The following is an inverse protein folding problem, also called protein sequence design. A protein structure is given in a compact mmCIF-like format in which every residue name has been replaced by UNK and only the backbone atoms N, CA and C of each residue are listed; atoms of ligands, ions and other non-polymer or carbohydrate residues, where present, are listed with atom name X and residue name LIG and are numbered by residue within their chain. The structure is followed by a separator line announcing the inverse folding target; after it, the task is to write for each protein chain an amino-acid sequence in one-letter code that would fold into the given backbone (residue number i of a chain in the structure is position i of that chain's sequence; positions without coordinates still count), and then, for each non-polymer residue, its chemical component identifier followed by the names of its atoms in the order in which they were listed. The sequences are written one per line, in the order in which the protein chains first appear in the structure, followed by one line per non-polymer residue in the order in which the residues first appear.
data_IF_502753328196
#
_entry.id   IF_502753328196
#
_cell.length_a   1.000
_cell.length_b   1.000
_cell.length_c   1.000
_cell.angle_alpha   90.00
_cell.angle_beta   90.00
_cell.angle_gamma   90.00
#
_symmetry.space_group_name_H-M   'P 1'
#
loop_
_entity.id
_entity.type
_entity.pdbx_description
1 polymer ?
#
# COMPACT_ATOMS: atom_id res chain seq x y z
N UNK A 1 27.17 -10.05 26.74
CA UNK A 1 27.00 -8.97 26.98
C UNK A 1 25.62 -8.66 27.77
N UNK A 2 25.49 -8.12 29.27
CA UNK A 2 23.73 -8.20 29.59
C UNK A 2 23.30 -6.52 29.42
N UNK A 3 22.21 -6.96 28.43
CA UNK A 3 21.42 -5.48 27.98
C UNK A 3 21.29 -4.63 29.33
N UNK A 4 21.75 -3.50 29.56
CA UNK A 4 21.13 -2.61 30.47
C UNK A 4 19.84 -1.84 30.69
N UNK A 5 18.71 -2.37 31.67
CA UNK A 5 17.83 -1.63 31.05
C UNK A 5 17.67 -0.55 31.88
N UNK A 6 17.44 0.97 31.28
CA UNK A 6 17.86 2.03 32.00
C UNK A 6 16.15 2.59 32.13
N UNK A 7 16.35 3.50 33.40
CA UNK A 7 14.69 4.08 33.47
C UNK A 7 14.98 5.62 33.54
N UNK A 8 13.92 6.57 32.64
CA UNK A 8 14.37 7.85 32.86
C UNK A 8 12.93 8.72 32.67
N UNK A 9 12.84 9.96 32.48
CA UNK A 9 11.82 11.10 32.28
C UNK A 9 12.19 12.00 31.52
N UNK A 10 13.13 12.48 30.52
CA UNK A 10 13.90 12.68 29.50
C UNK A 10 13.25 12.12 28.62
N UNK A 11 12.08 11.79 28.01
CA UNK A 11 11.71 12.04 27.18
C UNK A 11 12.07 12.46 25.61
N UNK A 12 12.51 13.74 25.36
CA UNK A 12 13.22 14.39 24.12
C UNK A 12 14.55 13.73 23.92
N UNK A 13 15.07 12.81 24.67
CA UNK A 13 16.34 11.54 24.04
C UNK A 13 16.01 11.15 23.50
N UNK A 14 14.83 10.67 22.82
CA UNK A 14 14.34 9.61 21.99
C UNK A 14 13.38 10.12 20.30
N UNK A 15 14.37 9.40 19.71
CA UNK A 15 14.06 10.21 18.04
C UNK A 15 13.19 9.61 17.40
N UNK A 16 12.18 9.47 16.78
CA UNK A 16 11.28 8.82 16.10
C UNK A 16 12.26 8.57 14.25
N UNK A 17 11.92 7.77 14.33
CA UNK A 17 12.52 7.47 12.58
C UNK A 17 11.57 8.04 11.87
N UNK A 18 11.79 8.57 10.90
CA UNK A 18 10.94 9.24 9.61
C UNK A 18 10.71 8.14 8.96
N UNK A 19 10.84 6.95 8.60
CA UNK A 19 10.83 5.89 8.09
C UNK A 19 9.75 4.78 8.62
N UNK A 20 9.58 4.92 10.06
CA UNK A 20 8.81 3.87 10.94
C UNK A 20 7.27 4.07 10.20
N UNK A 21 6.15 3.63 11.18
CA UNK A 21 5.16 4.05 11.15
C UNK A 21 4.91 4.89 11.67
N UNK A 22 3.34 5.97 11.22
CA UNK A 22 3.41 6.53 11.73
C UNK A 22 2.51 6.77 13.48
N UNK A 23 2.76 7.66 14.46
CA UNK A 23 2.10 7.43 15.75
C UNK A 23 0.47 7.08 15.58
N UNK A 24 -0.32 5.88 16.15
CA UNK A 24 -1.49 5.93 15.61
C UNK A 24 -1.99 6.13 17.32
N UNK A 25 -2.83 7.65 17.33
CA UNK A 25 -3.63 8.14 18.36
C UNK A 25 -4.34 7.46 19.51
N UNK A 26 -4.96 6.39 18.69
CA UNK A 26 -5.88 5.60 19.50
C UNK A 26 -5.03 4.84 19.87
N UNK A 27 -4.23 4.43 19.51
CA UNK A 27 -3.73 2.98 20.55
C UNK A 27 -2.93 3.84 21.74
N UNK A 28 -1.89 5.00 21.47
CA UNK A 28 -1.42 5.98 22.97
C UNK A 28 -2.82 6.04 23.66
N UNK A 29 -3.82 6.47 23.12
CA UNK A 29 -5.13 6.40 24.44
C UNK A 29 -5.76 5.33 24.89
N UNK A 30 -5.51 4.30 24.33
CA UNK A 30 -5.97 2.83 24.62
C UNK A 30 -4.77 2.57 26.04
N UNK A 31 -3.16 2.09 25.60
CA UNK A 31 -2.31 2.16 26.03
C UNK A 31 -2.50 3.51 27.55
N UNK A 32 -3.06 4.46 27.23
CA UNK A 32 -2.97 5.66 28.59
C UNK A 32 -3.88 5.05 29.62
N UNK A 33 -5.15 4.87 28.87
CA UNK A 33 -6.50 4.19 29.78
C UNK A 33 -5.42 3.18 30.48
N UNK A 34 -5.03 1.68 30.03
CA UNK A 34 -4.80 0.43 30.86
C UNK A 34 -3.48 0.77 31.37
N UNK A 35 -2.85 2.16 31.59
CA UNK A 35 -1.21 2.17 32.55
C UNK A 35 -1.99 3.14 33.69
N UNK A 36 -3.23 3.84 33.00
CA UNK A 36 -3.68 4.78 34.68
C UNK A 36 -4.78 3.35 35.31
N UNK A 37 -5.40 2.76 34.65
CA UNK A 37 -6.24 1.81 35.32
C UNK A 37 -5.58 0.68 36.14
N UNK A 38 -4.55 -0.15 35.19
CA UNK A 38 -4.15 -1.50 35.82
C UNK A 38 -2.31 -1.29 36.68
N UNK A 39 -2.24 0.34 36.15
CA UNK A 39 -0.52 0.63 36.96
C UNK A 39 0.16 0.44 35.34
N UNK A 40 1.24 1.31 35.74
CA UNK A 40 2.24 1.08 34.49
C UNK A 40 3.79 -0.41 34.46
N UNK A 41 2.88 -1.00 33.91
CA UNK A 41 3.87 -2.33 33.53
C UNK A 41 4.89 -1.61 33.09
N UNK A 42 6.04 -2.12 33.42
CA UNK A 42 7.51 -1.16 32.95
C UNK A 42 8.23 -2.46 31.77
N UNK A 43 7.43 -2.03 30.89
CA UNK A 43 8.14 -3.11 29.60
C UNK A 43 8.84 -1.99 28.95
N UNK A 44 10.07 -2.28 28.67
CA UNK A 44 11.19 -1.51 28.22
C UNK A 44 11.12 -1.04 26.68
N UNK A 45 10.72 0.41 25.92
CA UNK A 45 11.26 -0.04 24.96
C UNK A 45 12.69 0.12 24.17
N UNK A 46 12.95 -0.21 23.09
CA UNK A 46 14.24 -0.56 22.38
C UNK A 46 14.70 0.62 21.57
N UNK A 47 15.98 0.72 21.83
CA UNK A 47 16.21 2.01 20.91
C UNK A 47 17.53 1.67 20.15
N UNK A 48 17.88 2.53 19.10
CA UNK A 48 19.67 2.29 18.86
C UNK A 48 20.64 2.69 19.56
N UNK A 49 21.83 3.02 18.72
CA UNK A 49 22.64 4.11 19.41
C UNK A 49 22.85 5.16 19.23
N UNK A 50 22.02 5.83 18.24
CA UNK A 50 21.34 7.15 18.01
C UNK A 50 19.87 7.76 19.12
N UNK A 51 19.62 6.38 19.95
CA UNK A 51 18.47 6.63 20.73
C UNK A 51 17.01 7.06 19.88
N UNK A 52 17.13 6.55 18.17
CA UNK A 52 16.11 6.11 17.76
C UNK A 52 15.16 4.35 18.61
N UNK A 53 14.36 5.05 18.46
CA UNK A 53 13.12 4.07 18.26
C UNK A 53 12.90 3.01 18.00
N UNK A 54 13.28 1.54 18.44
CA UNK A 54 13.32 1.08 17.41
C UNK A 54 11.69 -0.19 17.55
N UNK A 55 11.67 -0.21 18.83
CA UNK A 55 10.29 -0.82 19.37
C UNK A 55 10.61 0.13 20.52
N UNK A 56 8.61 0.25 20.75
CA UNK A 56 7.54 0.85 21.68
C UNK A 56 7.65 2.09 21.81
N UNK A 57 7.42 2.96 20.70
CA UNK A 57 6.99 4.30 20.06
C UNK A 57 5.63 4.99 20.74
N UNK A 58 4.46 3.79 20.93
CA UNK A 58 3.27 4.32 21.30
C UNK A 58 3.21 4.04 22.66
N UNK A 59 4.38 3.23 23.98
CA UNK A 59 4.56 3.31 24.79
C UNK A 59 5.37 4.37 25.40
N UNK A 60 6.13 5.16 24.94
CA UNK A 60 7.03 6.36 24.73
C UNK A 60 6.27 7.47 24.72
N UNK A 61 5.22 7.37 23.89
CA UNK A 61 3.58 8.60 23.77
C UNK A 61 3.20 8.85 25.12
N UNK A 62 2.75 7.36 25.38
CA UNK A 62 1.52 7.05 26.75
C UNK A 62 2.58 7.49 27.52
N UNK A 63 3.38 7.18 28.04
CA UNK A 63 4.37 7.66 29.49
C UNK A 63 4.73 8.98 29.53
N UNK A 64 5.18 9.77 27.82
CA UNK A 64 5.34 11.07 28.29
C UNK A 64 4.14 11.88 28.46
N UNK A 65 3.14 11.51 27.89
CA UNK A 65 1.86 12.07 28.17
C UNK A 65 1.07 11.75 30.12
N UNK A 66 1.74 10.78 30.01
CA UNK A 66 1.45 10.71 31.80
C UNK A 66 2.87 10.90 33.00
N UNK A 67 3.33 11.79 32.57
CA UNK A 67 4.67 12.11 32.94
C UNK A 67 5.36 10.57 33.82
N UNK A 68 5.38 9.24 33.13
CA UNK A 68 5.48 7.78 33.80
C UNK A 68 7.00 7.73 33.43
N UNK A 69 7.99 7.17 34.29
CA UNK A 69 9.42 6.55 34.21
C UNK A 69 9.52 5.84 33.14
N UNK A 70 10.11 5.70 32.39
CA UNK A 70 9.90 5.14 31.14
C UNK A 70 11.30 4.48 31.37
N UNK A 71 10.98 2.63 30.74
CA UNK A 71 12.18 2.19 30.44
C UNK A 71 12.64 1.48 29.55
N UNK A 72 13.61 1.74 28.88
CA UNK A 72 14.55 1.43 27.70
C UNK A 72 15.98 0.37 28.12
N UNK A 73 15.89 0.05 26.54
CA UNK A 73 17.31 -0.37 26.06
C UNK A 73 17.98 0.24 24.68
N UNK A 74 19.61 -0.28 24.92
CA UNK A 74 20.10 -0.13 23.49
C UNK A 74 20.52 -1.54 22.84
N UNK A 75 19.99 -1.67 21.94
CA UNK A 75 19.98 -2.95 20.95
C UNK A 75 20.97 -2.82 19.81
N UNK A 76 21.32 -1.72 20.58
CA UNK A 76 23.40 -1.43 19.17
C UNK A 76 22.85 -0.55 17.52
N UNK A 77 23.01 -1.49 16.69
CA UNK A 77 23.12 -0.78 15.17
C UNK A 77 21.93 -1.33 14.98
N UNK A 78 20.43 -1.80 15.34
CA UNK A 78 19.12 -1.79 14.79
C UNK A 78 19.02 -0.81 13.81
N UNK A 79 17.57 -0.64 13.03
CA UNK A 79 17.49 -0.03 12.30
C UNK A 79 16.13 -0.35 11.95
N UNK A 80 15.28 0.62 10.97
CA UNK A 80 14.20 0.20 10.58
C UNK A 80 13.49 -1.20 10.04
N UNK A 81 14.77 -2.62 9.14
CA UNK A 81 14.34 -3.76 9.11
C UNK A 81 14.36 -4.36 10.53
N UNK A 82 14.92 -4.11 11.51
CA UNK A 82 14.72 -4.39 13.08
C UNK A 82 12.93 -4.47 13.30
N UNK A 83 12.78 -3.07 13.60
CA UNK A 83 11.71 -3.03 13.60
C UNK A 83 10.57 -3.60 12.86
N UNK A 84 10.98 -3.71 11.71
CA UNK A 84 9.49 -4.66 11.16
C UNK A 84 9.46 -5.88 11.42
N UNK A 85 10.48 -6.64 12.14
CA UNK A 85 11.15 -7.78 12.07
C UNK A 85 10.43 -7.94 13.41
N UNK A 86 10.60 -7.05 14.47
CA UNK A 86 10.09 -6.98 15.86
C UNK A 86 8.30 -7.22 16.01
N UNK A 87 7.88 -6.36 14.97
CA UNK A 87 6.70 -6.28 14.66
C UNK A 87 5.98 -6.85 13.72
N UNK A 88 6.17 -8.26 13.01
CA UNK A 88 5.62 -8.73 13.01
C UNK A 88 4.71 -9.94 13.45
N UNK A 89 4.80 -10.15 14.66
CA UNK A 89 4.34 -10.91 15.75
C UNK A 89 3.09 -10.06 16.38
N UNK A 90 3.53 -8.52 16.71
CA UNK A 90 2.45 -7.59 16.81
C UNK A 90 1.35 -7.67 16.12
N UNK A 91 1.38 -6.13 15.62
CA UNK A 91 0.27 -5.76 14.69
C UNK A 91 0.81 -5.31 13.54
N UNK A 92 0.87 -6.30 12.43
CA UNK A 92 1.50 -6.59 11.43
C UNK A 92 1.15 -4.88 10.39
N UNK A 93 2.21 -4.43 10.01
CA UNK A 93 2.34 -3.25 8.91
C UNK A 93 1.55 -3.30 7.89
N UNK A 94 0.53 -2.74 7.60
CA UNK A 94 -0.22 -2.61 6.29
C UNK A 94 0.53 -2.11 5.15
N UNK A 95 0.01 -2.17 3.91
CA UNK A 95 0.44 -2.38 2.66
C UNK A 95 0.81 -0.58 2.50
N UNK A 96 0.43 0.49 3.44
CA UNK A 96 0.37 1.83 2.93
C UNK A 96 1.47 2.47 4.52
N UNK A 97 1.99 1.43 5.53
CA UNK A 97 3.13 1.62 6.19
C UNK A 97 4.15 1.03 5.54
N UNK A 98 4.38 0.31 4.89
CA UNK A 98 5.63 -0.29 3.87
C UNK A 98 5.46 0.91 2.52
N UNK A 99 4.89 1.33 2.36
CA UNK A 99 4.62 2.42 1.42
C UNK A 99 5.51 3.56 1.56
N UNK A 100 5.09 4.04 2.26
CA UNK A 100 5.92 5.01 3.51
C UNK A 100 6.60 5.30 4.06
N UNK A 101 7.22 3.70 4.43
CA UNK A 101 8.80 3.46 4.61
C UNK A 101 9.15 3.62 3.57
N UNK A 102 9.56 3.05 2.02
CA UNK A 102 9.51 2.91 1.10
C UNK A 102 10.26 4.35 0.48
N UNK A 103 8.86 5.15 0.48
CA UNK A 103 8.82 6.34 0.01
C UNK A 103 9.65 7.19 0.38
N UNK A 104 9.77 7.44 1.95
CA UNK A 104 11.09 7.96 2.34
C UNK A 104 12.24 7.78 2.47
N UNK A 105 12.67 6.28 2.42
CA UNK A 105 14.05 5.89 2.06
C UNK A 105 14.59 6.32 0.50
N UNK A 106 13.74 6.23 -0.52
CA UNK A 106 13.44 7.09 -2.33
C UNK A 106 13.69 8.19 -1.41
N UNK A 107 13.08 9.26 -1.31
CA UNK A 107 13.72 10.43 -1.07
C UNK A 107 15.17 10.85 0.02
N UNK A 108 15.25 10.11 0.65
CA UNK A 108 16.70 10.04 1.01
C UNK A 108 17.92 9.43 0.25
N UNK A 109 17.65 8.66 -0.01
CA UNK A 109 18.50 7.93 -1.83
C UNK A 109 19.11 8.71 -2.99
N UNK A 110 17.33 9.39 -3.30
CA UNK A 110 17.42 9.93 -4.03
C UNK A 110 16.76 11.35 -4.35
N UNK A 111 17.35 12.38 -3.57
CA UNK A 111 16.80 13.43 -3.37
C UNK A 111 16.49 14.25 -4.47
N UNK A 112 17.12 14.06 -6.02
CA UNK A 112 16.85 14.94 -6.36
C UNK A 112 15.85 14.35 -7.91
N UNK A 113 15.24 13.07 -7.66
CA UNK A 113 14.81 11.95 -8.51
C UNK A 113 13.77 10.75 -8.01
N UNK A 114 13.89 11.12 -6.63
CA UNK A 114 12.72 9.98 -6.14
C UNK A 114 11.68 9.94 -6.61
N UNK A 115 11.00 10.91 -7.19
CA UNK A 115 9.47 10.89 -7.97
C UNK A 115 9.42 9.51 -9.04
N UNK A 116 11.11 9.27 -9.78
CA UNK A 116 11.14 8.31 -10.92
C UNK A 116 11.39 7.03 -9.93
N UNK A 117 11.17 7.42 -8.54
CA UNK A 117 11.63 5.83 -7.70
C UNK A 117 10.00 4.79 -8.02
N UNK A 118 9.98 3.55 -8.06
CA UNK A 118 9.33 2.66 -7.99
C UNK A 118 7.69 2.95 -6.82
N UNK A 119 8.41 3.06 -5.16
CA UNK A 119 7.42 3.53 -4.59
C UNK A 119 6.59 4.66 -5.07
N UNK A 120 7.06 6.26 -5.07
CA UNK A 120 6.87 7.10 -5.24
C UNK A 120 5.61 6.95 -7.23
N UNK A 121 6.14 6.53 -7.93
CA UNK A 121 5.16 5.93 -8.81
C UNK A 121 4.15 5.00 -8.51
N UNK A 122 4.23 4.46 -7.93
CA UNK A 122 3.41 3.44 -7.16
C UNK A 122 2.30 4.24 -6.46
N UNK A 123 2.59 5.16 -5.26
CA UNK A 123 1.93 6.48 -4.81
C UNK A 123 0.97 7.02 -5.91
N UNK A 124 1.70 7.66 -6.78
CA UNK A 124 1.08 8.60 -7.63
C UNK A 124 -0.20 7.88 -8.36
N UNK A 125 0.27 6.48 -8.90
CA UNK A 125 -0.90 5.95 -9.97
C UNK A 125 -2.04 5.80 -8.61
N UNK A 126 -1.79 5.42 -7.39
CA UNK A 126 -2.76 4.85 -6.72
C UNK A 126 -3.50 5.91 -6.34
N UNK A 127 -2.98 7.28 -5.50
CA UNK A 127 -3.72 8.76 -5.59
C UNK A 127 -4.25 9.08 -6.43
N UNK A 128 -3.62 9.66 -7.67
CA UNK A 128 -4.28 9.84 -8.75
C UNK A 128 -5.63 9.44 -9.58
N UNK A 129 -5.42 8.02 -9.40
CA UNK A 129 -6.40 7.31 -10.40
C UNK A 129 -6.86 6.66 -9.57
N UNK A 130 -6.86 6.62 -8.20
CA UNK A 130 -7.58 5.96 -7.21
C UNK A 130 -7.85 4.22 -7.20
N UNK A 131 -6.65 3.43 -7.92
CA UNK A 131 -6.75 2.20 -8.27
C UNK A 131 -6.29 1.37 -6.95
N UNK A 132 -6.98 0.11 -7.11
CA UNK A 132 -6.82 -0.62 -5.61
C UNK A 132 -5.22 -1.23 -5.98
N UNK A 133 -4.37 -1.77 -4.97
CA UNK A 133 -3.04 -2.02 -5.12
C UNK A 133 -3.38 -3.29 -5.46
N UNK A 134 -4.17 -4.41 -6.02
CA UNK A 134 -3.29 -5.02 -6.91
C UNK A 134 -3.59 -5.02 -8.30
N UNK A 135 -4.45 -4.21 -8.24
CA UNK A 135 -4.64 -3.42 -9.69
C UNK A 135 -3.51 -2.94 -10.40
N UNK A 136 -3.07 -2.29 -9.84
CA UNK A 136 -1.57 -1.85 -9.88
C UNK A 136 -0.58 -2.75 -10.15
N UNK A 137 -0.50 -3.65 -9.00
CA UNK A 137 0.33 -4.98 -9.76
C UNK A 137 0.17 -5.51 -11.20
N UNK A 138 -1.00 -5.64 -10.96
CA UNK A 138 -1.30 -6.32 -12.45
C UNK A 138 -1.14 -5.38 -13.59
N UNK A 139 -1.06 -4.20 -13.55
CA UNK A 139 -0.98 -2.85 -14.68
C UNK A 139 0.75 -3.41 -14.80
N UNK A 140 1.00 -3.41 -13.85
CA UNK A 140 3.04 -3.50 -14.05
C UNK A 140 3.57 -5.16 -14.25
N UNK A 141 2.52 -6.10 -14.89
CA UNK A 141 3.10 -7.27 -14.92
C UNK A 141 3.20 -8.52 -13.93
N UNK A 142 2.83 -7.73 -12.77
CA UNK A 142 2.96 -9.01 -11.67
C UNK A 142 1.50 -9.37 -11.19
N UNK A 143 0.86 -10.80 -11.44
CA UNK A 143 -0.50 -11.54 -11.58
C UNK A 143 -0.53 -12.07 -10.42
N UNK A 144 0.66 -12.64 -9.73
CA UNK A 144 0.80 -13.07 -8.22
C UNK A 144 0.72 -12.39 -7.14
N UNK A 145 -0.34 -11.93 -6.49
CA UNK A 145 -0.54 -11.26 -5.55
C UNK A 145 -0.25 -11.56 -4.52
N UNK A 146 0.49 -12.58 -4.09
CA UNK A 146 1.42 -12.89 -3.09
C UNK A 146 2.79 -12.95 -3.20
N UNK A 147 3.29 -13.34 -4.35
CA UNK A 147 4.48 -12.69 -4.59
C UNK A 147 4.89 -11.45 -4.42
N UNK A 148 3.67 -10.75 -5.35
CA UNK A 148 3.64 -9.07 -5.25
C UNK A 148 3.68 -7.98 -4.03
N UNK A 149 2.65 -8.70 -3.42
CA UNK A 149 2.74 -8.66 -1.91
C UNK A 149 4.31 -8.72 -1.34
N UNK A 150 4.99 -9.90 -1.44
CA UNK A 150 6.18 -9.80 -0.60
C UNK A 150 7.39 -9.17 -1.38
N UNK A 151 7.32 -9.06 -2.52
CA UNK A 151 8.17 -7.68 -2.99
C UNK A 151 7.92 -6.46 -2.67
N UNK A 152 6.76 -5.81 -2.44
CA UNK A 152 6.66 -4.95 -2.32
C UNK A 152 6.83 -4.47 -0.73
N UNK A 153 6.54 -5.39 -0.17
CA UNK A 153 6.72 -5.45 1.41
C UNK A 153 8.38 -5.42 1.32
N UNK A 154 8.94 -6.23 0.91
CA UNK A 154 10.39 -6.19 1.57
C UNK A 154 11.06 -5.46 0.25
N UNK A 155 10.75 -3.98 0.07
CA UNK A 155 11.17 -2.96 -0.98
C UNK A 155 11.76 -3.34 -2.51
N UNK A 156 11.41 -4.63 -3.02
CA UNK A 156 11.90 -4.93 -4.24
C UNK A 156 10.95 -5.02 -5.40
N UNK A 157 9.97 -3.82 -4.72
CA UNK A 157 8.95 -2.94 -5.94
C UNK A 157 9.94 -2.77 -7.32
N UNK A 158 9.72 -3.14 -8.67
CA UNK A 158 10.10 -2.54 -10.04
C UNK A 158 8.85 -2.05 -10.76
N UNK A 159 9.24 -1.23 -11.30
CA UNK A 159 8.82 -0.14 -12.66
C UNK A 159 9.10 0.09 -13.35
N UNK A 160 8.92 -1.01 -14.61
CA UNK A 160 9.95 -0.66 -16.00
C UNK A 160 9.25 -0.01 -16.73
N UNK A 161 8.49 0.44 -16.81
CA UNK A 161 7.62 1.39 -17.82
C UNK A 161 6.25 1.79 -16.98
N UNK A 162 6.81 3.37 -16.32
CA UNK A 162 6.26 4.30 -16.04
C UNK A 162 5.11 4.47 -16.42
N UNK A 163 5.26 5.09 -17.75
CA UNK A 163 4.83 6.21 -18.93
C UNK A 163 2.93 5.15 -19.47
N UNK A 164 4.14 3.85 -19.64
CA UNK A 164 2.84 2.86 -20.13
C UNK A 164 1.22 2.54 -19.15
N UNK A 165 2.69 2.20 -17.43
CA UNK A 165 1.67 2.04 -16.68
C UNK A 165 0.40 3.30 -16.49
N UNK A 166 1.19 4.33 -16.24
CA UNK A 166 0.19 5.70 -15.99
C UNK A 166 -0.82 5.82 -16.96
N UNK A 167 -0.67 5.51 -18.29
CA UNK A 167 -1.33 5.48 -19.53
C UNK A 167 -2.67 4.27 -19.62
N UNK A 168 -2.19 3.28 -18.74
CA UNK A 168 -3.58 2.12 -18.58
C UNK A 168 -4.11 2.97 -17.34
N UNK A 169 -3.32 3.24 -16.32
CA UNK A 169 -4.11 3.75 -15.10
C UNK A 169 -4.99 4.63 -15.42
N UNK A 170 -4.70 5.54 -16.28
CA UNK A 170 -5.82 7.20 -16.65
C UNK A 170 -6.82 6.53 -18.04
N UNK A 171 -6.39 5.46 -18.09
CA UNK A 171 -7.63 4.63 -18.96
C UNK A 171 -8.52 3.95 -18.13
N UNK A 172 -7.87 3.22 -16.90
CA UNK A 172 -8.96 2.63 -16.21
C UNK A 172 -9.96 3.53 -15.34
N UNK A 173 -9.24 4.50 -15.32
CA UNK A 173 -9.73 5.30 -14.28
C UNK A 173 -10.82 6.07 -15.36
N UNK A 174 -10.64 6.38 -16.77
CA UNK A 174 -11.94 7.40 -17.40
C UNK A 174 -13.48 6.38 -17.41
N UNK A 175 -12.93 5.34 -17.49
CA UNK A 175 -14.66 4.12 -16.73
C UNK A 175 -15.14 4.90 -15.59
N UNK A 176 -15.48 5.59 -14.82
CA UNK A 176 -15.72 6.58 -14.09
C UNK A 176 -16.77 7.50 -14.79
N UNK A 177 -16.34 7.50 -16.11
CA UNK A 177 -17.55 8.79 -17.06
C UNK A 177 -18.54 7.95 -17.34
N UNK A 178 -18.78 6.38 -17.34
CA UNK A 178 -19.93 5.58 -17.25
C UNK A 178 -20.58 4.73 -16.35
N UNK A 179 -19.61 4.52 -14.99
CA UNK A 179 -20.72 3.76 -14.29
C UNK A 179 -19.52 3.93 -12.78
N UNK A 180 -20.75 4.58 -11.66
CA UNK A 180 -20.22 4.52 -10.62
C UNK A 180 -19.61 3.63 -9.85
N UNK A 181 -19.72 2.20 -10.34
CA UNK A 181 -19.29 1.16 -9.90
C UNK A 181 -17.69 0.55 -10.55
N UNK A 182 -17.51 1.99 -11.24
CA UNK A 182 -15.93 1.32 -12.15
C UNK A 182 -15.08 0.80 -11.36
N UNK A 183 -15.13 1.18 -9.90
CA UNK A 183 -13.78 1.01 -9.19
C UNK A 183 -14.24 -0.40 -8.32
N UNK A 184 -15.20 -1.71 -8.73
CA UNK A 184 -15.44 -2.47 -8.92
C UNK A 184 -14.40 -3.64 -8.98
N UNK A 185 -13.76 -4.31 -7.82
CA UNK A 185 -11.86 -4.94 -8.36
C UNK A 185 -12.56 -6.16 -9.34
N UNK A 186 -13.56 -6.46 -9.36
CA UNK A 186 -13.76 -8.01 -10.42
C UNK A 186 -13.63 -7.32 -11.99
N UNK A 187 -13.99 -6.10 -12.22
CA UNK A 187 -14.46 -5.46 -13.19
C UNK A 187 -13.30 -4.55 -13.70
N UNK A 188 -12.49 -4.05 -12.47
CA UNK A 188 -11.03 -3.74 -13.14
C UNK A 188 -10.21 -4.77 -13.15
N UNK A 189 -10.01 -5.84 -12.87
CA UNK A 189 -9.69 -7.08 -12.96
C UNK A 189 -9.96 -7.47 -14.32
N UNK A 190 -11.29 -7.31 -14.92
CA UNK A 190 -11.50 -7.99 -15.84
C UNK A 190 -10.77 -7.33 -17.12
N UNK A 191 -11.14 -5.74 -16.63
CA UNK A 191 -10.50 -4.79 -17.40
C UNK A 191 -8.80 -4.77 -18.39
N UNK A 192 -8.41 -5.13 -16.55
CA UNK A 192 -6.71 -4.93 -16.85
C UNK A 192 -6.65 -6.77 -18.15
N UNK A 193 -6.99 -8.08 -17.79
CA UNK A 193 -6.97 -8.70 -18.57
C UNK A 193 -8.14 -8.44 -20.00
N UNK A 194 -8.40 -7.39 -20.64
CA UNK A 194 -8.88 -7.43 -22.03
C UNK A 194 -8.00 -6.38 -22.53
N UNK A 195 -7.60 -5.65 -21.56
CA UNK A 195 -6.70 -4.50 -22.74
C UNK A 195 -5.33 -4.95 -22.50
N UNK A 196 -4.66 -6.09 -21.78
CA UNK A 196 -3.63 -6.56 -22.30
C UNK A 196 -3.78 -7.76 -23.78
N UNK A 197 -4.82 -7.87 -24.19
CA UNK A 197 -4.54 -8.71 -25.17
C UNK A 197 -4.81 -7.86 -26.88
N UNK A 198 -3.82 -8.25 -27.77
CA UNK A 198 -3.78 -7.76 -28.85
C UNK A 198 -5.30 -7.11 -29.67
N UNK A 199 -6.26 -8.11 -29.31
CA UNK A 199 -7.47 -7.76 -30.16
C UNK A 199 -8.02 -6.56 -29.45
N UNK A 200 -7.76 -6.15 -28.52
CA UNK A 200 -8.35 -4.83 -27.70
C UNK A 200 -8.50 -3.58 -28.61
N UNK A 201 -9.35 -3.00 -28.93
CA UNK A 201 -8.92 -1.27 -29.21
C UNK A 201 -9.60 -0.26 -28.22
N UNK A 202 -8.86 0.41 -27.50
CA UNK A 202 -9.64 1.15 -26.75
C UNK A 202 -10.51 2.43 -27.35
N UNK A 203 -10.23 2.77 -28.34
CA UNK A 203 -11.41 3.83 -29.37
C UNK A 203 -12.55 3.10 -29.46
N UNK A 204 -12.52 1.81 -30.09
CA UNK A 204 -13.74 0.82 -30.19
C UNK A 204 -14.33 0.62 -28.55
N UNK A 205 -13.85 0.31 -27.89
CA UNK A 205 -14.51 0.10 -26.37
C UNK A 205 -15.06 1.46 -25.95
N UNK A 206 -14.13 2.28 -25.83
CA UNK A 206 -14.94 3.69 -25.63
C UNK A 206 -16.31 4.08 -25.84
N UNK A 207 -16.17 3.66 -27.60
CA UNK A 207 -17.60 4.03 -28.62
C UNK A 207 -18.58 2.79 -28.15
N UNK A 208 -18.69 1.93 -27.79
CA UNK A 208 -19.26 1.03 -27.55
C UNK A 208 -19.84 0.84 -26.32
N UNK A 209 -19.19 1.06 -25.21
CA UNK A 209 -19.73 1.79 -24.18
C UNK A 209 -20.43 2.63 -23.55
N UNK A 210 -19.98 3.66 -24.13
CA UNK A 210 -20.43 4.83 -24.82
C UNK A 210 -22.27 5.14 -24.90
N UNK A 211 -22.65 4.25 -25.91
CA UNK A 211 -23.70 3.74 -26.50
C UNK A 211 -24.77 2.84 -26.01
N UNK A 212 -24.00 1.96 -25.36
CA UNK A 212 -24.67 1.00 -24.47
C UNK A 212 -24.48 0.69 -22.82
N UNK A 213 -24.38 1.95 -22.42
CA UNK A 213 -24.46 1.53 -20.85
C UNK A 213 -24.70 1.08 -19.99
N UNK A 214 -25.91 0.91 -21.03
CA UNK A 214 -27.19 0.22 -19.47
C UNK A 214 -27.06 -1.73 -19.47
N UNK A 215 -26.35 -1.75 -20.68
CA UNK A 215 -25.79 -3.71 -20.91
C UNK A 215 -24.48 -3.78 -20.23
N UNK A 216 -23.88 -2.71 -19.78
CA UNK A 216 -22.65 -3.15 -18.84
C UNK A 216 -23.22 -3.44 -17.66
N UNK A 217 -23.53 -4.24 -17.17
CA UNK A 217 -24.29 -4.31 -15.87
C UNK A 217 -22.94 -4.97 -14.70
N UNK A 218 -23.26 -4.34 -13.33
CA UNK A 218 -22.48 -5.31 -12.58
C UNK A 218 -22.40 -7.08 -12.63
N UNK A 219 -21.32 -7.84 -12.03
CA UNK A 219 -21.15 -8.92 -12.44
C UNK A 219 -20.35 -9.39 -11.29
N UNK A 220 -20.77 -10.75 -10.74
CA UNK A 220 -20.01 -10.96 -9.26
C UNK A 220 -18.30 -11.37 -9.44
N UNK A 221 -18.16 -12.20 -10.73
CA UNK A 221 -16.64 -11.71 -10.39
C UNK A 221 -15.71 -11.81 -11.92
N UNK A 222 -14.53 -11.70 -11.70
CA UNK A 222 -13.83 -11.45 -13.23
C UNK A 222 -13.77 -12.03 -14.26
N UNK A 223 -14.53 -13.33 -14.70
CA UNK A 223 -14.30 -14.21 -15.63
C UNK A 223 -16.24 -14.00 -16.27
N UNK A 224 -17.23 -13.57 -15.47
CA UNK A 224 -18.38 -12.56 -15.80
C UNK A 224 -18.23 -11.56 -16.63
N UNK A 225 -17.32 -10.81 -16.19
CA UNK A 225 -17.03 -9.16 -16.22
C UNK A 225 -16.64 -9.70 -17.62
N UNK A 226 -15.72 -10.06 -18.04
CA UNK A 226 -14.89 -10.45 -19.41
C UNK A 226 -15.75 -10.72 -20.71
N UNK A 227 -16.99 -11.83 -20.02
CA UNK A 227 -18.04 -12.17 -20.99
C UNK A 227 -18.71 -10.68 -21.16
N UNK A 228 -19.09 -10.23 -20.17
CA UNK A 228 -19.85 -8.86 -20.51
C UNK A 228 -19.03 -8.09 -21.46
N UNK A 229 -18.10 -7.70 -21.28
CA UNK A 229 -16.95 -6.30 -21.92
C UNK A 229 -17.28 -7.15 -22.91
N UNK A 230 -17.13 -8.34 -23.74
CA UNK A 230 -17.00 -9.20 -25.13
C UNK A 230 -17.93 -8.82 -25.44
N UNK A 231 -19.35 -9.29 -24.68
CA UNK A 231 -20.40 -9.08 -25.36
C UNK A 231 -21.24 -7.26 -26.01
N UNK A 232 -20.61 -6.49 -24.80
CA UNK A 232 -20.58 -4.99 -24.93
C UNK A 232 -19.57 -4.31 -26.25
N UNK A 233 -18.32 -5.22 -26.16
CA UNK A 233 -17.28 -4.76 -27.23
C UNK A 233 -17.92 -4.98 -28.52
N UNK A 234 -18.46 -6.22 -29.20
CA UNK A 234 -19.23 -6.92 -30.13
C UNK A 234 -20.27 -6.15 -30.77
N UNK A 235 -21.24 -5.55 -29.84
CA UNK A 235 -22.71 -5.29 -29.69
C UNK A 235 -22.86 -4.81 -31.49
N UNK A 236 -23.74 -4.83 -32.64
CA UNK A 236 -23.44 -4.66 -33.22
C UNK A 236 -22.63 -4.27 -34.37
N UNK A 237 -21.72 -5.17 -34.18
CA UNK A 237 -20.43 -5.50 -35.01
C UNK A 237 -20.10 -6.52 -35.62
N UNK A 238 -19.97 -6.53 -37.07
CA UNK A 238 -19.62 -7.84 -37.76
C UNK A 238 -18.31 -8.57 -37.89
N UNK A 239 -17.18 -7.76 -37.19
CA UNK A 239 -16.19 -8.00 -37.00
C UNK A 239 -16.03 -8.57 -35.20
N UNK A 240 -16.41 -9.70 -35.01
CA UNK A 240 -16.43 -10.35 -33.14
C UNK A 240 -14.84 -10.52 -33.24
N UNK A 241 -14.64 -9.86 -31.96
CA UNK A 241 -13.74 -10.78 -31.06
C UNK A 241 -13.88 -11.55 -29.95
N UNK A 242 -13.44 -12.54 -29.53
CA UNK A 242 -12.94 -13.18 -28.34
C UNK A 242 -11.63 -12.68 -27.70
N UNK A 243 -12.55 -12.63 -26.60
CA UNK A 243 -11.26 -12.54 -25.38
C UNK A 243 -10.84 -13.32 -24.50
N UNK A 244 -9.65 -14.17 -24.38
CA UNK A 244 -9.07 -15.26 -23.74
C UNK A 244 -9.26 -14.65 -22.14
N UNK A 245 -10.08 -15.18 -21.75
CA UNK A 245 -10.07 -15.55 -20.12
C UNK A 245 -9.43 -16.96 -19.35
N UNK A 246 -7.97 -15.36 -19.33
CA UNK A 246 -6.49 -16.02 -18.63
C UNK A 246 -7.07 -15.61 -16.87
N UNK A 247 -7.10 -17.31 -16.08
CA UNK A 247 -7.35 -17.63 -14.91
C UNK A 247 -5.63 -16.91 -14.23
#
# INVERSE_FOLDING_TARGET
MTKEIRKTKNYDQFIFMDDNRKINPTKVERLKKSMTKNGFIPVPIVVNNRNEVIDGQHRLEAAKSLNLALHYYSAGGMGIEETRVLNQNGTPWKNKEHLHTYMVREEKEYPNSYWDQPYHQFFHIQKTYKLHFQIILTLIGIHDFTVGGELFKEGRLKINNFSKLEKDAKYLHSMKDYHEWWRNRPFMAAMCVVMSQRAFNRDRWIRKVSLNRAKLYRCTNKTDYIGRIEWVYNWNDRNKVTFKRII
#
